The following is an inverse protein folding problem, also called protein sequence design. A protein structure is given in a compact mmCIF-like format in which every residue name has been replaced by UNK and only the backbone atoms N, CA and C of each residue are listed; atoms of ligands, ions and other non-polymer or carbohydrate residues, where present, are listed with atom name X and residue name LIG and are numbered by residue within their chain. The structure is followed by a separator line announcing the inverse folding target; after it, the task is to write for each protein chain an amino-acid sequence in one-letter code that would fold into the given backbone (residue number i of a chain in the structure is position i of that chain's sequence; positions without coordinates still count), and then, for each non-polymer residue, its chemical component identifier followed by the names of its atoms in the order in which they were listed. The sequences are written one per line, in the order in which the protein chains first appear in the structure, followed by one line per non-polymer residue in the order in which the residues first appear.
data_IF_965912159109
#
_entry.id   IF_965912159109
#
_cell.length_a   1.000
_cell.length_b   1.000
_cell.length_c   1.000
_cell.angle_alpha   90.00
_cell.angle_beta   90.00
_cell.angle_gamma   90.00
#
_symmetry.space_group_name_H-M   'P 1'
#
loop_
_entity.id
_entity.type
_entity.pdbx_description
1 polymer ?
#
# COMPACT_ATOMS: atom_id res chain seq x y z
N UNK A 1 19.10 -1.59 37.49
CA UNK A 1 19.60 -2.24 36.80
C UNK A 1 20.77 -3.15 36.95
N UNK A 2 20.96 -4.38 36.97
CA UNK A 2 22.40 -4.71 37.64
C UNK A 2 23.67 -4.30 36.64
N UNK A 3 25.14 -4.13 36.66
CA UNK A 3 25.63 -4.47 36.22
C UNK A 3 26.15 -5.50 35.43
N UNK A 4 25.51 -6.16 35.49
CA UNK A 4 26.09 -7.54 34.59
C UNK A 4 24.87 -7.96 33.42
N UNK A 5 23.66 -7.29 33.38
CA UNK A 5 22.32 -7.03 32.62
C UNK A 5 23.28 -6.18 31.42
N UNK A 6 23.77 -5.32 32.14
CA UNK A 6 24.14 -3.51 31.46
C UNK A 6 25.29 -4.56 30.32
N UNK A 7 26.07 -5.17 30.82
CA UNK A 7 27.12 -5.47 30.71
C UNK A 7 26.97 -6.65 29.36
N UNK A 8 26.08 -7.83 29.49
CA UNK A 8 25.59 -8.51 28.68
C UNK A 8 24.54 -7.85 27.39
N UNK A 9 23.92 -7.03 27.98
CA UNK A 9 23.24 -6.11 26.62
C UNK A 9 24.03 -5.41 25.77
N UNK A 10 25.57 -4.72 26.33
CA UNK A 10 26.26 -4.16 25.36
C UNK A 10 27.43 -5.27 24.82
N UNK A 11 27.70 -6.15 25.21
CA UNK A 11 28.58 -7.13 24.21
C UNK A 11 27.99 -7.64 23.21
N UNK A 12 26.59 -7.81 22.81
CA UNK A 12 26.27 -8.55 21.77
C UNK A 12 26.22 -7.63 20.38
N UNK A 13 26.50 -6.95 20.47
CA UNK A 13 26.22 -5.70 19.33
C UNK A 13 27.42 -6.33 18.48
N UNK A 14 27.51 -6.35 17.74
CA UNK A 14 29.39 -6.99 16.52
C UNK A 14 29.02 -6.01 15.53
N UNK A 15 28.07 -5.42 14.78
CA UNK A 15 28.30 -4.29 13.81
C UNK A 15 27.99 -2.78 14.00
N UNK A 16 26.79 -2.68 15.21
CA UNK A 16 26.39 -1.54 15.43
C UNK A 16 25.53 -1.37 16.44
N UNK A 17 25.03 -0.72 17.26
CA UNK A 17 24.55 -0.51 18.63
C UNK A 17 23.77 0.73 18.64
N UNK A 18 22.34 0.74 18.79
CA UNK A 18 21.58 1.91 18.82
C UNK A 18 21.02 1.93 19.99
N UNK A 19 21.13 3.05 21.29
CA UNK A 19 20.66 2.67 22.60
C UNK A 19 19.81 3.89 22.25
N UNK A 20 18.29 3.30 22.62
CA UNK A 20 16.81 4.49 22.70
C UNK A 20 16.91 4.81 24.26
N UNK A 21 16.80 6.03 24.86
CA UNK A 21 16.36 6.18 26.21
C UNK A 21 16.56 7.43 26.21
N UNK A 22 16.43 7.96 27.97
CA UNK A 22 16.70 9.18 28.54
C UNK A 22 18.03 9.17 29.16
N UNK A 23 19.03 9.80 28.50
CA UNK A 23 20.83 9.45 29.20
C UNK A 23 21.05 10.03 30.44
N UNK A 24 20.47 11.31 30.70
CA UNK A 24 20.39 12.12 32.03
C UNK A 24 19.55 11.53 33.06
N UNK A 25 18.41 10.48 32.28
CA UNK A 25 17.47 9.71 34.10
C UNK A 25 18.65 8.72 34.43
N UNK A 26 19.48 8.04 33.26
CA UNK A 26 19.95 6.46 33.70
C UNK A 26 21.39 7.03 34.29
N UNK A 27 21.98 8.06 34.07
CA UNK A 27 23.11 8.75 34.78
C UNK A 27 22.57 8.79 36.30
N UNK A 28 21.52 9.93 36.20
CA UNK A 28 21.11 10.56 37.50
C UNK A 28 21.02 9.91 38.81
N UNK A 29 20.70 8.10 38.47
CA UNK A 29 20.12 7.41 39.74
C UNK A 29 21.51 6.87 40.27
N UNK A 30 21.41 6.92 41.87
CA UNK A 30 22.40 6.87 42.84
C UNK A 30 22.91 5.42 42.43
N UNK A 31 22.47 4.45 41.79
CA UNK A 31 23.23 3.23 41.75
C UNK A 31 23.85 3.00 40.42
N UNK A 32 24.15 4.44 39.76
CA UNK A 32 24.72 3.98 38.84
C UNK A 32 26.01 4.75 37.39
N UNK A 33 26.68 4.29 38.77
CA UNK A 33 28.31 4.71 38.12
C UNK A 33 28.58 3.95 36.25
N UNK A 34 28.58 3.53 36.52
CA UNK A 34 28.57 2.82 34.90
C UNK A 34 27.41 3.57 33.98
N UNK A 35 26.37 4.18 34.19
CA UNK A 35 25.72 4.97 33.23
C UNK A 35 26.43 5.93 33.43
N UNK A 36 27.11 6.80 34.35
CA UNK A 36 27.49 7.91 34.45
C UNK A 36 28.98 7.71 33.33
N UNK A 37 29.69 6.56 33.58
CA UNK A 37 31.08 7.07 32.74
C UNK A 37 30.59 6.01 31.05
N UNK A 38 29.39 5.59 30.53
CA UNK A 38 28.86 5.33 29.71
C UNK A 38 28.22 6.68 28.92
N UNK A 39 28.15 7.58 29.82
CA UNK A 39 27.30 8.66 29.00
C UNK A 39 28.65 9.76 29.25
N UNK A 40 29.46 10.12 29.81
CA UNK A 40 30.81 10.79 29.83
C UNK A 40 31.30 10.17 28.28
N UNK A 41 31.44 8.52 28.19
CA UNK A 41 32.24 8.37 26.79
C UNK A 41 31.40 8.28 25.58
N UNK A 42 30.12 8.78 25.80
CA UNK A 42 29.22 9.18 24.69
C UNK A 42 29.31 10.60 23.82
N UNK A 43 29.29 11.28 25.31
CA UNK A 43 29.42 12.43 24.75
C UNK A 43 30.91 13.24 24.22
N UNK A 44 32.15 12.18 24.74
CA UNK A 44 33.75 12.67 24.66
C UNK A 44 33.50 12.51 23.68
N UNK A 45 32.53 11.02 22.31
CA UNK A 45 32.76 10.57 21.29
C UNK A 45 32.04 11.65 20.27
N UNK A 46 30.88 12.32 20.77
CA UNK A 46 29.83 12.81 20.01
C UNK A 46 28.76 11.67 19.40
N UNK A 47 28.86 10.72 20.15
CA UNK A 47 27.78 9.48 20.35
C UNK A 47 26.66 9.68 20.75
N UNK A 48 26.08 11.27 20.95
CA UNK A 48 24.68 11.32 21.74
C UNK A 48 23.98 12.24 20.31
N UNK A 49 22.71 11.55 20.38
CA UNK A 49 22.02 12.42 18.97
C UNK A 49 20.24 12.60 20.18
N UNK A 50 19.64 13.66 19.65
CA UNK A 50 18.51 13.97 20.21
C UNK A 50 17.51 13.54 19.37
N UNK A 51 17.63 12.46 18.24
CA UNK A 51 17.08 12.48 16.85
C UNK A 51 17.72 11.48 15.76
N UNK A 52 16.50 10.28 15.41
CA UNK A 52 17.06 9.24 14.71
C UNK A 52 17.39 9.56 13.10
N UNK A 53 18.36 9.79 12.46
CA UNK A 53 18.36 9.58 11.29
C UNK A 53 18.10 8.32 10.63
N UNK A 54 17.00 8.06 9.89
CA UNK A 54 16.04 6.75 9.06
C UNK A 54 16.67 6.84 7.83
N UNK A 55 16.46 6.40 6.79
CA UNK A 55 17.25 6.14 5.35
C UNK A 55 16.43 5.07 4.72
N UNK A 56 15.54 5.78 3.79
CA UNK A 56 14.68 4.82 2.87
C UNK A 56 15.84 3.94 1.73
N UNK A 57 15.51 2.92 2.17
CA UNK A 57 16.48 1.64 1.02
C UNK A 57 16.14 1.72 -0.54
N UNK A 58 14.64 2.76 -0.88
CA UNK A 58 14.52 2.14 -1.93
C UNK A 58 15.00 3.76 -2.67
N UNK A 59 14.42 4.66 -2.05
CA UNK A 59 14.56 6.35 -2.82
C UNK A 59 16.08 6.59 -2.01
N UNK A 60 16.48 6.20 -0.83
CA UNK A 60 18.09 7.01 -0.38
C UNK A 60 17.52 7.77 0.49
N UNK A 61 15.93 8.72 0.48
CA UNK A 61 15.85 9.77 1.44
C UNK A 61 15.48 10.04 2.40
N UNK A 62 16.58 10.51 3.63
CA UNK A 62 16.94 10.75 4.58
C UNK A 62 15.65 11.22 5.63
N UNK A 63 15.60 11.00 6.53
CA UNK A 63 14.52 11.87 7.14
C UNK A 63 14.95 11.73 8.75
N UNK A 64 14.87 12.70 9.61
CA UNK A 64 15.28 13.33 10.73
C UNK A 64 13.89 12.65 11.68
N UNK A 65 14.37 11.80 12.85
CA UNK A 65 13.12 11.53 13.64
C UNK A 65 13.41 11.50 14.93
N UNK A 66 12.54 12.59 15.95
CA UNK A 66 13.01 13.55 16.97
C UNK A 66 11.69 13.01 18.16
N UNK A 67 10.76 12.12 17.10
CA UNK A 67 9.76 11.52 18.26
C UNK A 67 9.25 10.15 17.60
N UNK A 68 8.89 9.51 18.49
CA UNK A 68 7.83 8.09 18.19
C UNK A 68 6.61 8.43 17.18
N UNK A 69 5.92 9.68 17.15
CA UNK A 69 5.11 9.75 16.50
C UNK A 69 4.87 10.43 15.03
N UNK A 70 6.71 10.82 14.74
CA UNK A 70 6.97 11.20 13.36
C UNK A 70 7.43 10.24 12.23
N UNK A 71 7.18 9.32 12.90
CA UNK A 71 7.66 7.80 12.63
C UNK A 71 6.02 7.50 11.51
N UNK A 72 5.09 8.46 11.84
CA UNK A 72 3.49 7.91 11.26
C UNK A 72 3.34 8.59 10.04
N UNK A 73 4.46 9.57 9.91
CA UNK A 73 4.23 10.60 8.41
C UNK A 73 5.24 10.82 7.63
N UNK A 74 6.31 10.51 8.58
CA UNK A 74 7.42 10.69 8.12
C UNK A 74 7.84 9.40 7.54
N UNK A 75 7.37 8.16 8.06
CA UNK A 75 8.37 6.85 7.37
C UNK A 75 7.38 5.73 7.91
N UNK A 76 5.29 6.03 6.98
CA UNK A 76 4.55 5.86 7.71
C UNK A 76 4.67 4.18 7.15
N UNK A 77 5.09 3.78 6.08
CA UNK A 77 5.19 2.03 5.79
C UNK A 77 6.49 1.70 5.72
N UNK A 78 7.42 2.25 6.68
CA UNK A 78 8.82 2.27 7.00
C UNK A 78 9.88 2.12 5.76
N UNK A 79 9.39 3.12 4.69
CA UNK A 79 10.11 3.86 3.76
C UNK A 79 10.06 5.45 3.75
N UNK A 80 10.08 6.02 2.75
CA UNK A 80 9.75 7.55 3.32
C UNK A 80 8.30 7.46 2.38
N UNK A 81 8.23 8.96 2.39
CA UNK A 81 6.49 9.48 1.96
C UNK A 81 6.44 9.44 0.46
N UNK A 82 7.08 9.12 -0.62
CA UNK A 82 6.48 8.93 -1.68
C UNK A 82 5.29 7.49 -1.70
N UNK A 83 4.82 7.96 -2.46
CA UNK A 83 3.83 6.80 -2.73
C UNK A 83 4.45 5.53 -3.86
N UNK A 84 4.01 4.47 -3.15
CA UNK A 84 4.81 3.14 -4.08
C UNK A 84 4.60 3.53 -5.81
N UNK A 85 5.03 3.54 -6.53
CA UNK A 85 4.96 3.01 -7.61
C UNK A 85 4.92 2.03 -8.45
N UNK A 86 5.15 0.64 -7.57
CA UNK A 86 5.22 -0.43 -8.16
C UNK A 86 3.61 -1.18 -8.54
N UNK A 87 3.75 -1.95 -9.78
CA UNK A 87 2.34 -2.73 -10.60
C UNK A 87 2.21 -3.68 -9.72
N UNK A 88 1.00 -4.10 -8.86
CA UNK A 88 0.34 -4.94 -8.26
C UNK A 88 -0.10 -5.97 -9.80
N UNK A 89 0.20 -7.42 -9.26
CA UNK A 89 -0.39 -8.65 -10.35
C UNK A 89 -2.05 -8.22 -11.03
N UNK A 90 -2.62 -7.81 -10.63
CA UNK A 90 -3.95 -7.20 -11.23
C UNK A 90 -4.00 -5.94 -12.36
N UNK A 91 -2.70 -5.05 -12.01
CA UNK A 91 -2.61 -4.07 -12.85
C UNK A 91 -2.53 -2.83 -12.07
N UNK A 92 -2.78 -2.71 -10.65
CA UNK A 92 -3.29 -1.69 -10.29
C UNK A 92 -1.65 -1.49 -9.62
N UNK A 93 -1.77 -0.20 -9.69
CA UNK A 93 -0.16 0.67 -8.81
C UNK A 93 -0.36 0.42 -6.77
N UNK A 94 0.34 0.40 -6.49
CA UNK A 94 -0.02 0.15 -5.40
C UNK A 94 -0.52 1.38 -4.71
N UNK A 95 -1.15 1.06 -3.62
CA UNK A 95 -1.90 2.56 -3.22
C UNK A 95 -1.00 2.53 -1.71
N UNK A 96 0.10 2.08 -1.22
CA UNK A 96 0.67 1.97 -0.06
C UNK A 96 1.71 3.36 -0.06
N UNK A 97 2.23 3.76 0.94
CA UNK A 97 3.68 4.57 0.63
C UNK A 97 4.89 3.55 0.47
N UNK A 98 6.15 4.40 -0.15
CA UNK A 98 6.87 3.46 -0.18
C UNK A 98 7.62 2.75 1.43
N UNK A 99 7.30 0.93 1.00
CA UNK A 99 8.04 0.07 1.76
C UNK A 99 8.76 -0.63 1.33
N UNK A 100 9.63 -1.33 2.40
CA UNK A 100 10.60 -2.31 2.32
C UNK A 100 10.22 -3.71 2.79
N UNK A 101 9.11 -3.81 3.54
CA UNK A 101 9.04 -5.34 3.84
C UNK A 101 8.34 -6.42 3.26
N UNK A 102 7.79 -5.71 1.97
CA UNK A 102 7.23 -6.82 0.69
C UNK A 102 7.45 -5.84 -0.51
N UNK A 103 8.98 -6.33 -0.91
CA UNK A 103 9.08 -5.81 -2.12
C UNK A 103 8.88 -6.18 -3.29
N UNK A 104 8.18 -7.15 -3.68
CA UNK A 104 7.98 -8.13 -5.05
C UNK A 104 5.98 -7.69 -4.72
N UNK A 105 5.44 -7.51 -3.75
CA UNK A 105 4.39 -7.22 -3.82
C UNK A 105 3.54 -7.83 -3.92
N UNK A 106 3.92 -9.45 -3.34
CA UNK A 106 3.20 -10.94 -3.12
C UNK A 106 2.15 -11.13 -1.86
N UNK A 107 2.27 -10.25 -0.94
CA UNK A 107 1.09 -10.07 -0.23
C UNK A 107 -0.03 -9.05 0.06
N UNK A 108 0.48 -7.99 -0.37
CA UNK A 108 -0.07 -6.98 -0.53
C UNK A 108 -1.80 -6.68 -1.29
N UNK A 109 -2.42 -6.42 -0.79
CA UNK A 109 -3.77 -6.83 -1.27
C UNK A 109 -4.56 -5.09 -1.70
N UNK A 110 -4.58 -5.34 -3.35
CA UNK A 110 -4.82 -4.45 -4.15
C UNK A 110 -6.46 -3.81 -3.39
N UNK A 111 -6.76 -2.53 -2.59
CA UNK A 111 -7.95 -2.06 -2.38
C UNK A 111 -8.58 -1.15 -3.03
N UNK A 112 -8.36 -1.13 -4.54
CA UNK A 112 -8.84 -0.40 -5.36
C UNK A 112 -10.37 -1.04 -5.97
N UNK A 113 -10.90 -0.46 -6.14
CA UNK A 113 -12.44 -0.72 -6.88
C UNK A 113 -11.87 -2.10 -8.22
N UNK A 114 -12.40 -2.96 -7.92
CA UNK A 114 -12.26 -3.65 -9.16
C UNK A 114 -12.78 -3.48 -10.77
N UNK A 115 -12.08 -3.32 -11.71
CA UNK A 115 -11.79 -3.03 -12.99
C UNK A 115 -12.90 -3.65 -13.92
N UNK A 116 -13.24 -5.20 -13.28
CA UNK A 116 -13.90 -6.04 -14.23
C UNK A 116 -15.31 -5.99 -14.43
N UNK A 117 -15.59 -5.94 -15.74
CA UNK A 117 -17.28 -5.71 -16.13
C UNK A 117 -17.75 -7.10 -16.27
N UNK A 118 -19.15 -7.26 -15.79
CA UNK A 118 -20.15 -8.39 -16.22
C UNK A 118 -19.98 -8.14 -17.62
N UNK A 119 -20.79 -9.37 -17.68
CA UNK A 119 -21.97 -9.34 -19.23
C UNK A 119 -22.90 -8.34 -19.50
N UNK A 120 -23.78 -7.92 -18.43
CA UNK A 120 -24.58 -6.92 -18.75
C UNK A 120 -24.23 -5.14 -18.38
N UNK A 121 -22.55 -5.11 -18.79
CA UNK A 121 -22.23 -4.17 -18.45
C UNK A 121 -21.87 -3.25 -16.99
N UNK A 122 -21.92 -4.40 -16.24
CA UNK A 122 -22.16 -3.85 -14.68
C UNK A 122 -20.85 -3.75 -14.19
N UNK A 123 -20.67 -2.98 -13.65
CA UNK A 123 -18.81 -3.16 -12.75
C UNK A 123 -19.26 -3.54 -11.42
N UNK A 124 -18.03 -4.39 -11.57
CA UNK A 124 -18.42 -5.38 -9.96
C UNK A 124 -17.67 -4.35 -9.01
N UNK A 125 -18.68 -4.29 -7.97
CA UNK A 125 -18.85 -3.87 -6.45
C UNK A 125 -17.88 -4.18 -5.61
N UNK A 126 -16.88 -5.11 -5.82
CA UNK A 126 -15.66 -5.66 -4.70
C UNK A 126 -14.54 -4.71 -4.75
N UNK A 127 -14.34 -4.68 -3.77
CA UNK A 127 -12.28 -4.82 -4.08
C UNK A 127 -11.59 -5.58 -5.25
N UNK A 128 -10.08 -4.97 -6.02
CA UNK A 128 -9.84 -5.89 -6.96
C UNK A 128 -9.37 -7.05 -6.33
N UNK A 129 -8.79 -7.29 -5.10
CA UNK A 129 -8.04 -8.40 -4.56
C UNK A 129 -9.51 -9.61 -4.06
N UNK A 130 -10.77 -9.11 -4.00
CA UNK A 130 -11.43 -9.94 -3.82
C UNK A 130 -12.19 -10.77 -4.42
N UNK A 131 -12.57 -12.00 -4.31
CA UNK A 131 -12.99 -12.97 -5.21
C UNK A 131 -13.99 -12.15 -6.33
N UNK A 132 -14.25 -12.34 -7.48
CA UNK A 132 -15.51 -11.33 -8.00
C UNK A 132 -16.51 -12.75 -7.77
N UNK A 133 -17.84 -11.96 -7.12
CA UNK A 133 -19.05 -13.26 -7.44
C UNK A 133 -19.41 -13.44 -8.98
N UNK A 134 -19.48 -14.40 -9.25
CA UNK A 134 -20.73 -14.88 -10.22
C UNK A 134 -21.05 -14.06 -10.51
N UNK A 135 -21.26 -13.56 -11.90
CA UNK A 135 -22.47 -12.63 -12.23
C UNK A 135 -23.57 -13.05 -11.88
N UNK A 136 -24.89 -12.60 -11.31
CA UNK A 136 -25.78 -13.50 -11.18
C UNK A 136 -26.75 -13.15 -12.90
N UNK A 137 -27.23 -13.75 -12.93
CA UNK A 137 -27.57 -14.18 -14.29
C UNK A 137 -29.17 -13.71 -13.95
N UNK A 138 -30.30 -13.09 -13.95
CA UNK A 138 -31.14 -12.80 -13.57
C UNK A 138 -31.34 -13.36 -15.05
N UNK A 139 -32.44 -14.47 -15.31
CA UNK A 139 -33.27 -14.81 -15.84
C UNK A 139 -34.14 -14.11 -16.59
N UNK A 140 -33.93 -13.23 -17.77
CA UNK A 140 -34.85 -11.87 -18.02
C UNK A 140 -36.40 -13.25 -17.90
N UNK A 141 -37.38 -12.68 -17.91
CA UNK A 141 -38.46 -13.13 -18.53
C UNK A 141 -38.78 -13.61 -19.80
N UNK A 142 -38.85 -14.90 -19.77
CA UNK A 142 -38.30 -15.81 -21.18
C UNK A 142 -37.39 -16.56 -21.18
N UNK A 143 -36.47 -16.48 -20.33
CA UNK A 143 -35.31 -17.64 -20.62
C UNK A 143 -33.93 -17.18 -21.29
N UNK A 144 -34.08 -15.64 -22.24
CA UNK A 144 -32.88 -15.06 -22.95
C UNK A 144 -32.16 -14.14 -22.13
N UNK A 145 -30.88 -14.40 -22.61
CA UNK A 145 -30.27 -13.08 -22.27
C UNK A 145 -29.94 -12.21 -22.65
N UNK A 146 -29.85 -11.10 -22.37
CA UNK A 146 -30.09 -9.55 -23.14
C UNK A 146 -28.64 -8.94 -22.65
N UNK A 147 -28.31 -8.03 -23.40
CA UNK A 147 -27.23 -7.16 -22.77
C UNK A 147 -27.75 -5.68 -23.34
N UNK A 148 -27.87 -4.41 -22.84
CA UNK A 148 -28.16 -3.25 -23.18
C UNK A 148 -26.86 -2.43 -24.14
N UNK A 149 -26.87 -2.20 -25.01
CA UNK A 149 -26.13 -1.44 -26.04
C UNK A 149 -26.66 -0.07 -25.88
N UNK A 150 -25.79 0.78 -25.72
CA UNK A 150 -25.88 2.43 -25.29
C UNK A 150 -25.09 2.93 -27.39
N UNK A 151 -25.72 3.03 -28.09
CA UNK A 151 -25.51 4.25 -28.96
C UNK A 151 -25.36 5.02 -28.76
N UNK A 152 -24.33 6.23 -29.11
CA UNK A 152 -24.42 7.64 -28.94
C UNK A 152 -24.62 8.06 -30.44
N UNK A 153 -25.48 8.50 -30.65
CA UNK A 153 -25.69 9.20 -32.20
C UNK A 153 -25.15 10.74 -31.91
N UNK A 154 -24.19 11.44 -33.15
CA UNK A 154 -24.46 12.96 -32.64
C UNK A 154 -25.42 13.53 -33.40
N UNK A 155 -26.60 13.88 -33.07
CA UNK A 155 -27.07 14.94 -33.97
C UNK A 155 -26.86 15.85 -33.56
N UNK A 156 -26.73 16.86 -34.55
CA UNK A 156 -26.59 18.06 -34.49
C UNK A 156 -26.78 19.37 -33.95
N UNK A 157 -27.59 18.88 -32.40
CA UNK A 157 -28.17 19.99 -31.69
C UNK A 157 -27.61 18.89 -30.39
N UNK A 158 -27.19 20.10 -29.58
CA UNK A 158 -26.63 19.91 -28.77
C UNK A 158 -27.12 18.79 -27.30
N UNK A 159 -28.09 17.70 -27.51
CA UNK A 159 -28.90 16.83 -26.82
C UNK A 159 -28.68 15.41 -26.94
N UNK A 160 -27.68 15.16 -25.97
CA UNK A 160 -27.46 13.20 -25.92
C UNK A 160 -28.36 12.27 -26.08
N UNK A 161 -29.37 12.35 -27.04
CA UNK A 161 -30.29 11.01 -26.93
C UNK A 161 -29.54 9.93 -27.02
N UNK A 162 -29.61 8.90 -25.99
CA UNK A 162 -28.77 8.02 -25.68
C UNK A 162 -29.97 6.39 -26.12
N UNK A 163 -29.80 6.13 -27.74
CA UNK A 163 -31.04 5.17 -27.56
C UNK A 163 -30.53 3.73 -26.98
N UNK A 164 -31.29 3.40 -26.28
CA UNK A 164 -30.97 1.59 -25.74
C UNK A 164 -31.12 0.98 -26.26
N UNK A 165 -30.43 0.09 -27.40
CA UNK A 165 -31.27 -1.30 -27.59
C UNK A 165 -30.88 -2.02 -26.91
N UNK A 166 -31.95 -3.41 -26.76
CA UNK A 166 -32.34 -4.60 -26.39
C UNK A 166 -31.76 -5.89 -27.21
N UNK A 167 -30.13 -6.27 -27.12
CA UNK A 167 -29.66 -7.07 -27.76
C UNK A 167 -30.02 -8.76 -27.02
N UNK A 168 -30.96 -9.72 -27.84
CA UNK A 168 -30.84 -11.11 -27.41
C UNK A 168 -29.62 -11.80 -27.60
N UNK A 169 -28.90 -12.45 -26.64
CA UNK A 169 -27.85 -13.52 -26.25
C UNK A 169 -27.82 -14.57 -26.45
N UNK A 170 -27.63 -15.83 -27.56
CA UNK A 170 -28.19 -17.01 -27.89
C UNK A 170 -27.24 -18.34 -27.39
N UNK A 171 -25.94 -17.87 -26.20
CA UNK A 171 -25.23 -18.51 -25.46
C UNK A 171 -24.60 -18.01 -24.13
N UNK A 172 -25.52 -18.77 -23.03
CA UNK A 172 -24.60 -17.83 -21.79
C UNK A 172 -23.28 -18.56 -20.96
N UNK A 173 -22.75 -18.81 -21.76
CA UNK A 173 -21.56 -20.15 -21.64
C UNK A 173 -20.33 -19.35 -20.94
N UNK A 174 -20.41 -19.01 -20.09
CA UNK A 174 -19.04 -18.10 -19.32
C UNK A 174 -17.98 -17.59 -19.21
N UNK A 175 -17.33 -17.05 -20.68
CA UNK A 175 -16.70 -16.39 -21.22
C UNK A 175 -16.74 -15.88 -22.59
N UNK A 176 -17.18 -14.27 -22.35
CA UNK A 176 -17.57 -13.88 -23.43
C UNK A 176 -15.78 -12.86 -23.84
N UNK A 177 -15.15 -13.15 -24.83
CA UNK A 177 -14.03 -12.62 -25.44
C UNK A 177 -15.07 -11.33 -26.10
N UNK A 178 -15.40 -10.25 -25.30
CA UNK A 178 -15.42 -8.99 -26.18
C UNK A 178 -14.00 -8.59 -27.04
N UNK A 179 -13.99 -8.98 -28.10
CA UNK A 179 -13.07 -8.10 -29.15
C UNK A 179 -14.11 -7.44 -29.95
N UNK A 180 -13.35 -6.18 -29.20
CA UNK A 180 -13.69 -4.34 -29.75
C UNK A 180 -13.50 -4.69 -31.37
N UNK A 181 -14.15 -4.64 -32.79
CA UNK A 181 -14.51 -4.48 -33.95
C UNK A 181 -14.52 -3.01 -33.69
N UNK A 182 -13.15 -2.35 -33.89
CA UNK A 182 -12.93 -1.28 -34.39
C UNK A 182 -13.12 -1.68 -36.28
N UNK A 183 -13.77 -1.84 -36.31
CA UNK A 183 -14.29 -2.39 -38.12
C UNK A 183 -14.31 -0.44 -38.55
N UNK A 184 -13.61 0.30 -39.11
CA UNK A 184 -13.35 1.43 -39.78
C UNK A 184 -14.48 1.69 -40.20
N UNK A 185 -15.23 3.45 -40.30
CA UNK A 185 -15.16 4.23 -41.08
C UNK A 185 -15.50 5.66 -40.55
#
# INVERSE_FOLDING_TARGET
MTKNRLCVALSRARIGMYIIGNIEYLADRASSTLWQEIKETFESKNYLSEHLITKCQKHGTEQIIKSFKEFNFKCPEGGCQRQCEDILECGHICALYCHGYDMEHLEIKCEQPCQKICYHNVQCQKLCHEECEPCEFNESENGNCYYFISESSNSAENTLEVETKKQVVEECSREAEISFFLDGL
#
